data_IF_095886623514
#
_entry.id   IF_095886623514
#
_cell.length_a   1.000
_cell.length_b   1.000
_cell.length_c   1.000
_cell.angle_alpha   90.00
_cell.angle_beta   90.00
_cell.angle_gamma   90.00
#
_symmetry.space_group_name_H-M   'P 1'
#
loop_
_entity.id
_entity.type
_entity.pdbx_description
1 polymer ?
#
# COMPACT_ATOMS: atom_id res chain seq x y z
N UNK A 1 14.89 -3.25 0.53
CA UNK A 1 15.55 -1.51 0.50
C UNK A 1 14.85 -0.41 -0.81
N UNK A 2 14.49 -0.26 -1.35
CA UNK A 2 14.03 0.50 -2.68
C UNK A 2 12.74 0.38 -2.43
N UNK A 3 11.82 -0.09 -2.55
CA UNK A 3 10.83 -1.08 -1.97
C UNK A 3 10.61 -0.19 -0.52
N UNK A 4 10.88 -0.61 0.71
CA UNK A 4 10.80 0.35 1.61
C UNK A 4 10.96 1.55 2.02
N UNK A 5 11.84 1.91 0.97
CA UNK A 5 11.95 3.78 1.20
C UNK A 5 10.40 3.83 0.24
N UNK A 6 10.39 3.53 -0.76
CA UNK A 6 9.20 4.16 -1.40
C UNK A 6 8.05 4.13 -1.07
N UNK A 7 7.93 2.97 0.01
CA UNK A 7 6.41 2.63 1.02
C UNK A 7 6.34 3.65 2.23
N UNK A 8 7.16 3.94 2.76
CA UNK A 8 7.59 4.48 4.07
C UNK A 8 7.65 6.08 3.02
N UNK A 9 7.54 6.00 2.20
CA UNK A 9 7.22 8.24 1.51
C UNK A 9 5.40 7.93 1.06
N UNK A 10 5.48 6.96 1.00
CA UNK A 10 3.79 7.02 0.43
C UNK A 10 3.16 7.08 1.52
N UNK A 11 3.39 7.01 2.61
CA UNK A 11 2.51 7.32 4.15
C UNK A 11 2.65 9.10 4.39
N UNK A 12 3.32 9.22 4.39
CA UNK A 12 3.72 10.25 4.30
C UNK A 12 3.07 11.68 3.28
N UNK A 13 3.74 11.12 2.02
CA UNK A 13 2.97 12.18 1.31
C UNK A 13 1.29 12.08 1.07
N UNK A 14 1.21 10.74 1.57
CA UNK A 14 -0.97 10.31 1.52
C UNK A 14 -1.13 11.27 2.21
N UNK A 15 -0.87 11.53 3.61
CA UNK A 15 -1.12 12.51 4.77
C UNK A 15 -0.99 13.69 4.58
N UNK A 16 0.04 14.49 3.77
CA UNK A 16 0.58 15.70 3.24
C UNK A 16 -0.85 15.70 2.37
N UNK A 17 -1.19 14.89 1.26
CA UNK A 17 -2.35 14.94 0.68
C UNK A 17 -3.48 15.01 1.23
N UNK A 18 -3.84 14.17 2.16
CA UNK A 18 -5.20 14.44 3.24
C UNK A 18 -5.31 15.42 4.11
N UNK A 19 -4.00 15.96 4.47
CA UNK A 19 -4.30 17.37 5.07
C UNK A 19 -4.81 18.88 3.74
N UNK A 20 -4.36 18.57 2.51
CA UNK A 20 -4.67 19.91 1.51
C UNK A 20 -6.25 19.99 1.22
N UNK A 21 -6.50 20.72 0.33
CA UNK A 21 -7.53 20.87 -0.17
C UNK A 21 -7.77 19.74 -1.25
N UNK A 22 -6.77 18.80 -2.11
CA UNK A 22 -7.08 17.93 -2.39
C UNK A 22 -8.24 16.94 -1.95
N UNK A 23 -9.45 16.54 -2.93
CA UNK A 23 -9.81 15.43 -2.44
C UNK A 23 -9.27 14.03 -2.41
N UNK A 24 -9.38 12.91 -1.89
CA UNK A 24 -9.00 11.30 -2.03
C UNK A 24 -8.99 10.81 -3.56
N UNK A 25 -10.43 11.75 -4.48
CA UNK A 25 -10.41 11.60 -5.34
C UNK A 25 -9.26 12.34 -6.73
N UNK A 26 -9.62 13.72 -6.28
CA UNK A 26 -8.27 14.42 -7.11
C UNK A 26 -7.08 13.75 -6.77
N UNK A 27 -6.03 13.14 -5.34
CA UNK A 27 -5.33 12.42 -6.07
C UNK A 27 -5.00 11.10 -6.36
N UNK A 28 -6.23 10.70 -6.57
CA UNK A 28 -6.13 9.19 -7.59
C UNK A 28 -6.03 9.68 -8.89
N UNK A 29 -6.59 10.83 -9.43
CA UNK A 29 -6.66 10.92 -10.41
C UNK A 29 -5.54 11.32 -11.07
N UNK A 30 -4.14 12.12 -10.10
CA UNK A 30 -3.47 13.07 -10.36
C UNK A 30 -2.45 11.12 -10.72
N UNK A 31 -2.55 10.24 -9.97
CA UNK A 31 -1.52 9.13 -9.67
C UNK A 31 -1.66 8.60 -11.21
N UNK A 32 -3.09 8.32 -11.47
CA UNK A 32 -3.48 7.79 -13.06
C UNK A 32 -3.10 8.63 -14.00
N UNK A 33 -3.03 10.41 -14.21
CA UNK A 33 -2.92 10.59 -15.18
C UNK A 33 -1.42 10.85 -15.63
N UNK A 34 -0.81 11.06 -14.36
CA UNK A 34 0.31 11.25 -14.37
C UNK A 34 1.65 9.83 -15.03
N UNK A 35 1.15 8.64 -14.17
CA UNK A 35 1.59 7.16 -14.36
C UNK A 35 1.18 6.94 -15.78
N UNK A 36 -0.30 7.31 -16.30
CA UNK A 36 -0.70 6.78 -17.90
C UNK A 36 0.58 7.45 -18.52
N UNK A 37 0.35 9.01 -18.46
CA UNK A 37 1.39 9.98 -19.34
C UNK A 37 2.88 9.50 -19.73
N UNK A 38 3.40 9.41 -18.11
CA UNK A 38 4.78 8.56 -18.95
C UNK A 38 4.73 7.22 -19.13
N UNK A 39 4.14 6.08 -18.60
CA UNK A 39 4.04 5.09 -19.56
C UNK A 39 3.28 5.07 -21.30
N UNK A 40 2.56 6.36 -21.59
CA UNK A 40 2.03 6.31 -23.08
C UNK A 40 2.62 5.83 -24.04
N UNK A 41 4.09 6.36 -24.04
CA UNK A 41 5.03 5.43 -25.84
C UNK A 41 5.47 3.96 -24.89
N UNK A 42 5.03 3.15 -24.07
CA UNK A 42 5.17 1.61 -23.74
C UNK A 42 4.05 1.11 -24.05
N UNK A 43 2.52 1.95 -24.28
CA UNK A 43 1.52 1.35 -24.48
C UNK A 43 0.69 -0.10 -26.10
N UNK A 44 2.16 0.29 -27.10
CA UNK A 44 2.06 0.04 -28.02
C UNK A 44 2.61 -1.74 -28.10
N UNK A 45 3.62 -1.81 -26.95
CA UNK A 45 4.18 -3.13 -26.60
C UNK A 45 3.49 -3.75 -25.89
N UNK A 46 2.02 -3.52 -25.37
CA UNK A 46 1.50 -4.31 -24.68
C UNK A 46 0.77 -4.93 -25.51
N UNK A 47 0.53 -6.61 -24.71
CA UNK A 47 0.48 -7.52 -26.04
C UNK A 47 -1.34 -7.29 -25.79
N UNK A 48 -2.02 -7.56 -27.40
CA UNK A 48 -3.13 -7.02 -27.06
C UNK A 48 -4.41 -8.02 -26.64
N UNK A 49 -3.70 -9.37 -26.09
CA UNK A 49 -4.78 -10.02 -25.34
C UNK A 49 -4.53 -9.75 -24.10
N UNK A 50 -3.68 -8.74 -23.20
CA UNK A 50 -3.77 -8.10 -21.72
C UNK A 50 -4.88 -8.12 -21.39
N UNK A 51 -5.27 -6.98 -22.73
CA UNK A 51 -6.34 -6.40 -22.44
C UNK A 51 -7.70 -6.92 -22.39
N UNK A 52 -7.92 -8.57 -22.64
CA UNK A 52 -8.89 -9.19 -22.64
C UNK A 52 -8.66 -10.22 -21.39
N UNK A 53 -7.63 -9.83 -20.93
CA UNK A 53 -7.19 -11.14 -19.95
C UNK A 53 -7.85 -10.49 -18.31
N UNK A 54 -8.98 -11.59 -18.26
CA UNK A 54 -9.70 -11.41 -17.08
C UNK A 54 -8.96 -11.18 -15.44
N UNK A 55 -7.91 -11.96 -15.65
CA UNK A 55 -7.32 -12.01 -14.50
C UNK A 55 -6.22 -10.44 -14.32
N UNK A 56 -5.67 -9.67 -15.17
CA UNK A 56 -5.43 -9.10 -15.08
C UNK A 56 -6.46 -7.63 -14.66
N UNK A 57 -7.44 -7.82 -15.29
CA UNK A 57 -8.41 -7.12 -14.64
C UNK A 57 -8.96 -7.23 -13.46
N UNK A 58 -8.90 -8.62 -13.12
CA UNK A 58 -8.61 -8.73 -11.49
C UNK A 58 -8.17 -7.71 -10.33
N UNK A 59 -6.61 -8.13 -11.12
CA UNK A 59 -5.30 -7.45 -10.68
C UNK A 59 -5.81 -6.03 -10.54
N UNK A 60 -6.03 -5.15 -11.59
CA UNK A 60 -6.20 -4.04 -11.64
C UNK A 60 -7.24 -3.38 -11.01
N UNK A 61 -8.36 -4.20 -10.08
CA UNK A 61 -9.79 -3.98 -9.65
C UNK A 61 -9.12 -3.93 -7.91
N UNK A 62 -8.29 -4.83 -7.70
CA UNK A 62 -7.78 -5.34 -6.19
C UNK A 62 -6.80 -4.11 -6.42
N UNK A 63 -5.62 -3.67 -6.49
CA UNK A 63 -4.72 -3.39 -6.56
C UNK A 63 -5.35 -1.73 -6.74
N UNK A 64 -5.76 -1.50 -7.81
CA UNK A 64 -5.96 0.16 -7.82
C UNK A 64 -7.45 0.65 -7.86
N UNK A 65 -8.40 0.32 -8.74
CA UNK A 65 -10.02 0.53 -8.57
C UNK A 65 -10.59 0.78 -7.06
N UNK A 66 -10.41 -0.71 -6.73
CA UNK A 66 -11.10 -0.48 -5.43
C UNK A 66 -10.00 -0.29 -4.27
N UNK A 67 -8.66 -0.50 -4.05
CA UNK A 67 -7.66 0.05 -3.01
C UNK A 67 -7.72 1.39 -2.99
N UNK A 68 -7.01 1.87 -4.09
CA UNK A 68 -6.72 3.26 -3.30
C UNK A 68 -8.36 4.16 -3.02
N UNK A 69 -9.18 4.05 -3.77
CA UNK A 69 -10.21 5.06 -3.57
C UNK A 69 -10.08 5.03 -1.63
N UNK A 70 -10.71 3.62 -1.31
CA UNK A 70 -10.80 3.00 0.14
C UNK A 70 -9.50 3.55 0.74
N UNK A 71 -8.41 3.67 0.29
CA UNK A 71 -7.47 3.84 1.17
C UNK A 71 -7.55 5.40 1.12
N UNK A 72 -7.10 6.01 0.74
CA UNK A 72 -7.34 7.44 0.71
C UNK A 72 -8.57 8.22 0.76
N UNK A 73 -10.00 7.42 1.42
CA UNK A 73 -10.95 7.64 1.73
C UNK A 73 -10.87 7.56 3.33
N UNK A 74 -10.05 6.14 3.69
CA UNK A 74 -9.56 6.07 5.13
C UNK A 74 -8.91 6.98 5.94
N UNK A 75 -7.64 7.51 4.92
CA UNK A 75 -6.45 8.82 5.46
C UNK A 75 -7.90 10.26 5.74
N UNK A 76 -8.87 9.87 5.37
CA UNK A 76 -9.63 11.47 5.67
C UNK A 76 -10.08 11.11 6.73
N UNK A 77 -10.35 9.90 7.09
CA UNK A 77 -11.24 9.87 8.48
C UNK A 77 -10.17 9.51 10.48
N UNK A 78 -9.02 8.54 9.34
CA UNK A 78 -8.19 7.98 10.52
C UNK A 78 -6.92 9.04 10.47
N UNK A 79 -6.10 8.86 11.35
CA UNK A 79 -4.48 9.65 11.79
C UNK A 79 -3.40 8.35 10.23
N UNK A 80 -3.04 9.14 9.80
CA UNK A 80 -1.83 8.64 9.29
C UNK A 80 -0.97 7.25 9.80
N UNK A 81 -0.67 7.22 11.34
CA UNK A 81 -0.29 6.19 12.20
C UNK A 81 -0.94 5.01 11.50
N UNK A 82 -2.66 5.19 12.21
CA UNK A 82 -3.24 4.07 11.78
C UNK A 82 -3.28 3.22 10.58
N UNK A 83 -3.03 4.19 9.39
CA UNK A 83 -2.83 3.21 8.37
C UNK A 83 -1.10 2.84 7.86
N UNK A 84 0.33 3.43 9.02
CA UNK A 84 1.18 2.75 8.72
C UNK A 84 1.53 1.76 9.58
N UNK A 85 0.43 1.15 10.38
CA UNK A 85 0.07 0.21 10.94
C UNK A 85 -1.22 -0.71 10.52
N UNK A 86 -1.84 -0.68 9.63
CA UNK A 86 -2.81 -1.55 9.16
C UNK A 86 -2.44 -1.97 8.04
N UNK A 87 -1.70 -0.89 6.76
CA UNK A 87 -0.85 -1.99 5.79
C UNK A 87 -0.07 -2.45 5.92
N UNK A 88 1.08 -2.34 6.45
CA UNK A 88 2.17 -3.28 6.33
C UNK A 88 2.42 -4.28 6.88
N UNK A 89 2.16 -4.12 8.34
CA UNK A 89 2.20 -4.98 9.25
C UNK A 89 0.95 -6.21 9.57
N UNK A 90 -0.12 -5.60 8.70
CA UNK A 90 -1.41 -6.63 8.79
C UNK A 90 -0.79 -7.63 7.32
N UNK A 91 -0.29 -7.37 6.51
CA UNK A 91 0.12 -8.26 5.52
C UNK A 91 0.57 -9.34 5.32
N UNK A 92 1.98 -9.77 6.17
CA UNK A 92 2.37 -10.81 6.68
C UNK A 92 1.35 -11.62 7.59
N UNK A 93 0.13 -11.79 8.23
CA UNK A 93 -1.25 -12.23 8.47
C UNK A 93 -2.07 -12.98 7.26
N UNK A 94 -2.47 -11.67 6.76
CA UNK A 94 -3.46 -12.13 5.09
C UNK A 94 -3.00 -12.55 4.60
N UNK A 95 -2.00 -12.64 4.20
CA UNK A 95 -0.76 -13.04 3.36
C UNK A 95 -0.79 -14.85 3.83
N UNK A 96 -0.46 -15.11 4.43
CA UNK A 96 -0.12 -16.24 5.56
C UNK A 96 -1.80 -17.12 5.85
N UNK A 97 -3.04 -16.33 6.10
CA UNK A 97 -4.15 -16.97 5.82
C UNK A 97 -4.58 -16.98 4.26
N UNK A 98 -4.22 -16.52 3.63
CA UNK A 98 -4.77 -17.00 1.74
C UNK A 98 -3.44 -17.96 1.59
N UNK A 99 -2.42 -18.15 1.98
CA UNK A 99 -1.59 -19.68 2.01
C UNK A 99 -2.03 -20.50 2.18
N UNK A 100 -2.80 -19.99 3.60
CA UNK A 100 -3.23 -21.95 4.24
C UNK A 100 -4.79 -21.87 3.28
N UNK A 101 -5.64 -20.81 3.47
CA UNK A 101 -6.94 -20.86 2.76
C UNK A 101 -7.10 -21.26 1.14
N UNK A 102 -6.27 -20.93 0.36
CA UNK A 102 -6.19 -21.00 -0.69
C UNK A 102 -5.33 -22.14 -1.46
N UNK A 103 -4.17 -22.41 -0.72
CA UNK A 103 -3.25 -22.74 -1.12
C UNK A 103 -3.23 -24.67 -0.08
N UNK A 104 -3.52 -24.36 0.65
CA UNK A 104 -3.79 -25.46 1.53
C UNK A 104 -2.44 -25.61 2.27
N UNK A 105 -1.32 -24.33 2.36
CA UNK A 105 0.01 -24.36 2.82
C UNK A 105 -0.26 -23.79 4.43
N UNK A 106 -0.36 -24.53 5.27
CA UNK A 106 -0.56 -24.53 7.14
C UNK A 106 1.27 -23.80 7.42
N UNK A 107 0.97 -22.67 8.15
CA UNK A 107 2.65 -21.99 8.44
C UNK A 107 3.23 -22.63 9.45
N UNK A 108 4.57 -23.02 9.13
CA UNK A 108 5.37 -23.59 9.69
C UNK A 108 5.36 -23.21 11.73
N UNK A 109 5.84 -24.03 12.68
CA UNK A 109 5.61 -23.13 13.64
C UNK A 109 7.14 -21.64 14.22
N UNK A 110 7.99 -21.73 13.14
CA UNK A 110 8.38 -20.51 13.13
C UNK A 110 7.99 -19.15 12.62
N UNK A 111 7.49 -19.45 11.60
CA UNK A 111 6.51 -18.49 10.98
C UNK A 111 5.62 -17.88 11.61
N UNK A 112 4.84 -19.04 12.68
CA UNK A 112 3.75 -18.40 13.52
C UNK A 112 4.27 -17.38 14.97
N UNK A 113 5.39 -17.93 15.11
CA UNK A 113 6.60 -17.64 16.13
C UNK A 113 6.50 -15.96 15.74
N UNK A 114 7.21 -16.26 14.73
CA UNK A 114 7.55 -14.75 14.16
C UNK A 114 6.54 -13.66 14.01
N UNK A 115 4.77 -14.14 13.29
CA UNK A 115 3.82 -13.57 12.98
C UNK A 115 3.42 -13.34 14.41
N UNK A 116 3.62 -13.92 15.66
CA UNK A 116 2.83 -13.72 16.65
C UNK A 116 3.72 -12.17 17.58
N UNK A 117 5.11 -12.47 17.03
CA UNK A 117 6.51 -11.08 17.49
C UNK A 117 5.59 -10.14 16.46
N UNK A 118 5.14 -10.29 14.85
CA UNK A 118 4.96 -9.17 14.73
C UNK A 118 3.36 -8.00 15.18
N UNK A 119 2.46 -9.25 15.30
CA UNK A 119 1.21 -9.11 16.33
C UNK A 119 1.40 -8.38 17.62
N UNK A 120 2.69 -8.88 18.51
CA UNK A 120 2.82 -8.31 19.80
C UNK A 120 3.27 -6.80 19.59
N UNK A 121 4.09 -6.64 18.58
CA UNK A 121 4.85 -4.94 18.19
C UNK A 121 3.59 -4.16 17.84
N UNK A 122 2.75 -4.68 16.64
CA UNK A 122 1.24 -3.91 16.15
C UNK A 122 0.68 -3.48 17.72
N UNK A 123 0.84 -4.13 18.65
CA UNK A 123 -0.02 -3.98 19.77
C UNK A 123 0.91 -2.64 20.63
N UNK A 124 2.04 -2.61 20.72
CA UNK A 124 2.66 -2.26 21.60
C UNK A 124 2.73 -1.04 20.97
N UNK A 125 3.08 -0.68 19.16
CA UNK A 125 3.06 0.42 18.52
C UNK A 125 1.71 0.96 18.69
N UNK A 126 0.66 0.65 18.81
CA UNK A 126 -0.93 0.90 18.65
C UNK A 126 -1.10 1.44 20.32
N UNK A 127 -0.66 1.34 21.07
CA UNK A 127 -1.01 1.60 22.65
C UNK A 127 -1.57 3.23 23.25
N UNK A 128 -0.65 3.98 22.46
CA UNK A 128 -0.91 5.40 22.84
C UNK A 128 -2.31 5.65 22.21
N UNK A 129 -2.25 5.31 20.66
CA UNK A 129 -3.58 5.53 20.26
C UNK A 129 -5.31 4.76 20.68
N UNK A 130 -4.73 4.00 21.57
CA UNK A 130 -6.29 2.99 21.90
C UNK A 130 -7.16 4.14 22.94
N UNK A 131 -6.15 5.16 23.41
CA UNK A 131 -6.78 6.18 24.30
C UNK A 131 -7.81 7.32 23.55
N UNK A 132 -7.53 7.11 22.06
CA UNK A 132 -8.27 8.35 21.16
C UNK A 132 -9.12 8.02 20.32
N UNK A 133 -10.12 6.90 20.56
CA UNK A 133 -11.15 6.47 19.97
C UNK A 133 -12.30 7.15 19.63
N UNK A 134 -12.60 6.99 18.55
CA UNK A 134 -13.64 8.00 18.30
C UNK A 134 -14.30 6.66 16.70
N UNK A 135 -15.73 7.54 16.41
CA UNK A 135 -16.64 6.58 15.34
C UNK A 135 -15.78 6.91 14.14
N UNK A 136 -15.53 7.94 13.79
CA UNK A 136 -14.69 8.35 12.31
C UNK A 136 -13.07 7.55 11.96
N UNK A 137 -12.57 7.42 13.73
CA UNK A 137 -11.54 6.50 13.60
C UNK A 137 -12.04 5.24 13.24
N UNK A 138 -12.67 4.59 13.59
CA UNK A 138 -13.04 3.58 13.71
C UNK A 138 -13.53 3.07 12.19
N UNK A 139 -14.51 4.06 11.62
CA UNK A 139 -14.38 3.77 10.14
C UNK A 139 -13.57 4.12 9.30
N UNK A 140 -12.25 4.99 9.63
CA UNK A 140 -11.06 4.89 9.18
C UNK A 140 -10.18 3.50 8.54
N UNK A 141 -10.39 3.23 9.92
CA UNK A 141 -9.55 1.37 10.28
C UNK A 141 -10.14 0.68 9.62
N UNK A 142 -11.72 0.81 9.91
CA UNK A 142 -12.56 -0.74 8.65
C UNK A 142 -12.08 0.09 7.22
N UNK A 143 -12.02 1.28 6.77
CA UNK A 143 -11.73 1.27 5.20
C UNK A 143 -10.60 0.82 5.06
N UNK A 144 -9.00 1.14 6.07
CA UNK A 144 -7.77 0.67 5.68
C UNK A 144 -7.52 -0.81 5.84
N UNK A 145 -8.14 -1.62 6.96
CA UNK A 145 -8.75 -2.93 6.68
C UNK A 145 -8.89 -3.83 5.39
N UNK A 146 -10.24 -2.95 5.15
CA UNK A 146 -10.41 -3.65 3.72
C UNK A 146 -9.37 -3.53 2.46
N UNK A 147 -9.16 -2.43 2.27
CA UNK A 147 -7.61 -1.99 1.38
C UNK A 147 -6.47 -2.94 1.87
N UNK A 148 -6.38 -2.81 2.80
CA UNK A 148 -5.26 -4.38 2.97
C UNK A 148 -5.29 -4.99 2.77
N UNK A 149 -6.80 -5.85 2.89
CA UNK A 149 -7.32 -7.22 2.30
C UNK A 149 -7.25 -7.75 0.91
N UNK A 150 -7.76 -6.54 0.27
CA UNK A 150 -7.57 -5.89 -1.65
C UNK A 150 -5.85 -6.12 -1.75
N UNK A 151 -5.24 -5.19 -1.12
CA UNK A 151 -4.05 -5.33 -1.10
C UNK A 151 -3.16 -6.40 -1.24
N UNK A 152 -3.56 -7.51 0.27
CA UNK A 152 -3.03 -8.83 0.42
C UNK A 152 -3.69 -9.44 -0.70
N UNK A 153 -5.08 -9.85 -1.10
CA UNK A 153 -5.17 -10.51 -2.25
C UNK A 153 -4.89 -10.44 -3.55
N UNK A 154 -4.21 -9.19 -4.20
CA UNK A 154 -3.57 -8.35 -5.05
C UNK A 154 -2.32 -8.58 -4.99
N UNK A 155 -1.54 -8.89 -3.69
CA UNK A 155 -0.16 -9.81 -3.64
C UNK A 155 0.51 -11.15 -4.03
N UNK A 156 -0.78 -11.65 -2.88
CA UNK A 156 -1.04 -13.49 -3.86
C UNK A 156 -0.94 -13.55 -4.61
N UNK A 157 -2.29 -13.34 -5.54
CA UNK A 157 -2.66 -13.88 -6.93
C UNK A 157 -0.87 -13.11 -8.04
N UNK A 158 -1.20 -11.91 -7.93
CA UNK A 158 -0.12 -11.50 -8.63
C UNK A 158 1.32 -12.60 -8.42
N UNK A 159 1.58 -13.17 -7.64
CA UNK A 159 2.72 -13.65 -7.74
C UNK A 159 2.05 -15.16 -7.75
N UNK A 160 0.77 -15.43 -8.02
CA UNK A 160 0.48 -16.89 -8.40
C UNK A 160 0.21 -17.10 -10.01
N UNK A 161 -0.44 -15.76 -10.35
CA UNK A 161 -0.25 -15.81 -11.92
C UNK A 161 0.44 -15.42 -12.82
N UNK A 162 1.92 -15.08 -11.84
CA UNK A 162 3.41 -14.51 -12.57
C UNK A 162 3.38 -14.05 -13.52
N UNK A 163 2.98 -12.79 -13.31
CA UNK A 163 3.07 -11.74 -14.74
C UNK A 163 3.94 -11.17 -14.73
N UNK A 164 4.81 -10.71 -15.81
CA UNK A 164 5.81 -9.59 -16.00
C UNK A 164 5.46 -8.71 -15.02
N UNK A 165 6.17 -8.05 -14.48
CA UNK A 165 6.11 -6.32 -13.54
C UNK A 165 5.33 -5.63 -14.46
N UNK A 166 6.32 -5.52 -15.87
CA UNK A 166 6.66 -4.41 -16.50
C UNK A 166 4.96 -4.20 -17.27
N UNK A 167 3.97 -5.92 -17.43
CA UNK A 167 2.86 -5.79 -17.66
C UNK A 167 2.06 -5.24 -17.05
N UNK A 168 2.23 -5.78 -15.77
CA UNK A 168 1.15 -6.01 -14.57
C UNK A 168 1.03 -4.33 -14.44
N UNK A 169 2.02 -3.22 -13.75
CA UNK A 169 2.27 -2.00 -14.02
C UNK A 169 1.07 -1.24 -14.83
N UNK A 170 1.67 -1.86 -16.18
CA UNK A 170 0.85 -0.87 -17.35
C UNK A 170 -0.39 -1.33 -17.72
N UNK A 171 -1.19 -2.67 -17.02
CA UNK A 171 -2.23 -2.82 -16.97
C UNK A 171 -2.96 -1.81 -16.26
N UNK A 172 -2.50 -1.83 -14.77
CA UNK A 172 -2.99 -1.42 -13.59
C UNK A 172 -2.90 0.31 -14.07
N UNK A 173 -1.74 0.88 -14.83
CA UNK A 173 -1.97 2.14 -14.61
C UNK A 173 -3.15 2.81 -16.02
N UNK A 174 -2.76 2.00 -16.88
CA UNK A 174 -4.03 2.16 -18.13
C UNK A 174 -5.58 1.66 -17.93
N UNK A 175 -5.62 0.33 -17.58
CA UNK A 175 -7.04 -0.05 -17.33
C UNK A 175 -7.57 0.66 -16.15
N UNK A 176 -6.77 0.89 -15.06
CA UNK A 176 -7.90 2.08 -13.91
C UNK A 176 -8.12 3.35 -14.81
N UNK A 177 -6.75 4.69 -15.39
CA UNK A 177 -7.66 5.14 -15.75
C UNK A 177 -8.14 5.38 -17.00
N UNK A 178 -8.53 4.30 -17.49
CA UNK A 178 -9.52 3.75 -18.98
C UNK A 178 -11.15 4.24 -18.20
N UNK A 179 -11.07 3.24 -16.79
CA UNK A 179 -12.55 3.33 -15.70
C UNK A 179 -12.76 4.36 -14.97
N UNK A 180 -11.25 4.68 -14.59
CA UNK A 180 -11.86 5.98 -13.63
C UNK A 180 -11.46 7.18 -13.82
N UNK A 181 -10.85 7.78 -14.69
CA UNK A 181 -10.73 9.08 -14.94
C UNK A 181 -12.02 9.69 -15.71
N UNK A 182 -12.54 9.01 -16.45
CA UNK A 182 -14.39 9.17 -17.13
C UNK A 182 -15.12 9.14 -15.63
N UNK A 183 -15.24 8.46 -14.95
CA UNK A 183 -16.23 8.72 -13.26
C UNK A 183 -15.85 9.32 -12.99
N UNK A 184 -14.59 10.07 -12.47
CA UNK A 184 -13.62 10.83 -11.89
C UNK A 184 -13.92 12.29 -13.09
N UNK A 185 -13.86 12.52 -13.87
CA UNK A 185 -14.46 13.86 -14.53
C UNK A 185 -16.02 14.19 -14.20
N UNK A 186 -16.81 12.89 -14.43
CA UNK A 186 -18.34 13.29 -14.53
C UNK A 186 -19.03 13.38 -12.93
N UNK A 187 -18.72 12.71 -12.14
CA UNK A 187 -19.46 12.28 -11.45
C UNK A 187 -18.71 12.56 -9.87
N UNK A 188 -17.58 12.47 -10.18
CA UNK A 188 -16.58 12.85 -8.61
C UNK A 188 -16.39 14.03 -8.13
N UNK A 189 -16.52 14.85 -6.73
CA UNK A 189 -16.34 15.88 -6.33
C UNK A 189 -14.50 16.54 -6.75
N UNK A 190 -14.46 17.41 -7.08
CA UNK A 190 -12.84 18.30 -7.91
C UNK A 190 -12.67 18.92 -6.94
N UNK A 191 -11.39 19.30 -6.54
CA UNK A 191 -10.81 20.87 -5.85
C UNK A 191 -9.72 20.75 -5.84
N UNK A 192 -9.11 20.30 -7.12
CA UNK A 192 -7.85 20.32 -8.16
C UNK A 192 -7.47 21.88 -8.16
N UNK A 193 -8.51 22.71 -8.69
CA UNK A 193 -8.04 23.94 -9.49
C UNK A 193 -8.01 24.58 -7.96
N UNK A 194 -8.30 24.75 -6.98
CA UNK A 194 -8.31 25.41 -5.27
C UNK A 194 -7.11 25.20 -4.66
N UNK A 195 -6.02 23.90 -5.69
CA UNK A 195 -4.53 23.15 -4.61
C UNK A 195 -3.72 23.70 -5.10
N UNK A 196 -3.04 24.14 -4.43
CA UNK A 196 -2.03 24.95 -4.28
C UNK A 196 -0.89 24.59 -5.76
N UNK A 197 -0.24 24.46 -6.70
CA UNK A 197 0.23 23.81 -7.65
C UNK A 197 1.80 23.32 -7.40
N UNK A 198 1.99 23.33 -6.14
CA UNK A 198 3.29 22.67 -5.68
C UNK A 198 2.95 21.33 -5.28
N UNK A 199 1.65 21.60 -4.67
CA UNK A 199 0.71 20.36 -3.66
C UNK A 199 0.23 19.41 -5.31
N UNK A 200 -0.41 19.76 -5.71
CA UNK A 200 -0.68 19.54 -7.48
C UNK A 200 0.67 18.34 -7.89
N UNK A 201 1.96 18.94 -8.20
CA UNK A 201 2.61 18.48 -8.28
C UNK A 201 3.57 17.66 -7.79
N UNK A 202 3.97 18.23 -6.06
CA UNK A 202 4.57 16.73 -5.06
C UNK A 202 3.72 15.16 -5.29
N UNK A 203 2.25 15.27 -5.11
CA UNK A 203 1.28 14.33 -5.50
C UNK A 203 1.53 13.81 -6.84
N UNK A 204 1.70 14.49 -7.89
CA UNK A 204 1.58 13.36 -9.01
C UNK A 204 2.78 12.85 -9.30
N UNK A 205 4.01 13.70 -9.37
CA UNK A 205 5.32 12.82 -9.18
C UNK A 205 5.05 11.67 -8.10
N UNK A 206 4.78 12.46 -7.26
CA UNK A 206 5.20 11.26 -6.09
C UNK A 206 4.37 10.21 -6.15
N UNK A 207 2.94 10.41 -6.64
CA UNK A 207 1.83 9.12 -6.66
C UNK A 207 2.11 8.12 -7.88
N UNK A 208 2.13 9.31 -9.07
CA UNK A 208 2.73 9.03 -10.66
C UNK A 208 3.71 8.01 -10.20
N UNK A 209 4.51 8.36 -10.51
CA UNK A 209 5.93 8.04 -10.56
C UNK A 209 6.59 6.72 -9.51
N UNK A 210 6.46 7.37 -8.13
CA UNK A 210 7.41 7.07 -7.68
C UNK A 210 6.51 5.46 -6.61
N UNK A 211 5.26 5.51 -6.42
CA UNK A 211 3.92 4.67 -5.96
C UNK A 211 3.84 3.89 -6.97
N UNK A 212 3.29 4.52 -8.21
CA UNK A 212 2.45 3.42 -9.21
C UNK A 212 3.51 3.26 -10.00
N UNK A 213 4.62 3.33 -10.56
CA UNK A 213 6.07 2.72 -11.63
C UNK A 213 7.05 1.96 -10.55
N UNK A 214 7.29 2.95 -9.76
CA UNK A 214 8.80 2.76 -9.46
C UNK A 214 8.50 1.45 -8.09
N UNK A 215 7.99 1.66 -6.99
CA UNK A 215 7.41 0.81 -6.12
C UNK A 215 6.80 -0.38 -6.59
N UNK A 216 6.01 0.09 -7.35
CA UNK A 216 5.10 -1.46 -8.01
C UNK A 216 6.11 -2.29 -8.79
N UNK A 217 7.22 -1.44 -9.96
CA UNK A 217 8.10 -2.53 -10.23
C UNK A 217 8.60 -3.55 -9.32
N UNK A 218 9.34 -2.94 -8.43
CA UNK A 218 10.10 -3.20 -7.51
C UNK A 218 9.44 -4.48 -6.45
N UNK A 219 7.92 -4.00 -6.41
CA UNK A 219 7.14 -4.94 -5.20
C UNK A 219 7.19 -6.02 -6.41
N UNK A 220 6.70 -5.79 -7.70
CA UNK A 220 6.49 -7.23 -8.36
C UNK A 220 7.30 -7.87 -8.30
N UNK A 221 8.73 -7.08 -8.52
CA UNK A 221 10.17 -8.06 -8.67
C UNK A 221 10.42 -8.78 -7.71
N UNK A 222 10.05 -7.70 -6.62
CA UNK A 222 9.97 -9.04 -5.30
C UNK A 222 9.49 -9.92 -4.93
N UNK A 223 8.01 -10.01 -5.46
CA UNK A 223 6.75 -11.55 -4.97
C UNK A 223 7.49 -12.68 -6.23
N UNK A 224 7.97 -12.07 -7.14
CA UNK A 224 8.94 -13.00 -8.37
C UNK A 224 9.52 -13.38 -7.60
N UNK A 225 10.98 -12.67 -7.19
CA UNK A 225 12.20 -13.29 -6.18
C UNK A 225 12.26 -14.46 -4.85
N UNK A 226 11.05 -13.33 -4.55
CA UNK A 226 11.22 -14.08 -2.93
C UNK A 226 9.62 -14.56 -2.05
N UNK A 227 8.70 -14.56 -3.47
CA UNK A 227 7.48 -14.88 -2.61
C UNK A 227 6.43 -14.19 -2.31
N UNK A 228 5.16 -14.39 -2.30
CA UNK A 228 4.70 -13.43 -1.02
C UNK A 228 4.95 -13.60 0.17
N UNK A 229 5.18 -14.25 0.41
CA UNK A 229 5.33 -14.21 1.96
C UNK A 229 6.41 -13.54 3.04
N UNK A 230 7.19 -13.47 2.09
CA UNK A 230 8.63 -13.24 2.20
C UNK A 230 8.64 -12.08 1.88
N UNK A 231 8.57 -11.54 1.00
CA UNK A 231 8.11 -9.87 0.33
C UNK A 231 6.94 -9.74 1.45
N UNK A 232 5.40 -9.88 2.20
CA UNK A 232 4.90 -9.54 3.23
C UNK A 232 5.89 -9.03 4.68
N UNK A 233 6.48 -10.39 5.06
CA UNK A 233 7.19 -10.31 6.20
C UNK A 233 8.41 -8.73 6.20
N UNK A 234 8.85 -8.80 4.77
CA UNK A 234 9.95 -7.49 4.48
C UNK A 234 9.09 -5.97 4.76
N UNK A 235 8.24 -5.88 4.10
CA UNK A 235 7.18 -4.72 4.19
C UNK A 235 6.95 -4.26 5.91
N UNK A 236 6.53 -5.49 6.24
CA UNK A 236 6.06 -5.18 7.98
C UNK A 236 7.13 -4.18 8.67
N UNK A 237 8.56 -4.02 7.99
CA UNK A 237 9.55 -3.14 8.45
C UNK A 237 9.58 -2.21 8.33
N UNK A 238 8.89 -1.52 6.94
CA UNK A 238 8.11 -0.43 6.53
C UNK A 238 8.02 0.53 7.86
N UNK A 239 6.74 0.78 8.85
CA UNK A 239 6.70 1.52 10.20
C UNK A 239 7.98 1.32 11.10
N UNK A 240 9.03 0.28 10.77
CA UNK A 240 10.46 0.29 11.22
C UNK A 240 11.08 1.66 10.94
N UNK A 241 11.17 1.81 9.91
CA UNK A 241 12.06 2.66 8.94
C UNK A 241 10.95 4.16 8.93
N UNK A 242 9.90 3.99 9.27
CA UNK A 242 9.49 5.04 9.16
C UNK A 242 9.45 6.03 10.78
N UNK A 243 9.36 5.14 11.45
CA UNK A 243 9.70 5.69 12.92
C UNK A 243 11.30 5.94 13.28
N UNK A 244 11.72 5.24 12.66
CA UNK A 244 13.70 5.95 12.98
C UNK A 244 13.85 7.28 12.50
N UNK A 245 13.13 7.62 11.09
CA UNK A 245 13.39 8.63 10.28
C UNK A 245 12.72 9.64 10.73
N UNK A 246 11.31 9.30 11.43
CA UNK A 246 10.71 10.46 11.87
C UNK A 246 10.97 10.91 13.28
N UNK A 247 11.76 10.77 14.24
CA UNK A 247 12.29 11.34 14.37
C UNK A 247 13.26 12.18 14.34
N UNK A 248 14.65 12.20 13.28
CA UNK A 248 15.63 13.53 12.80
C UNK A 248 14.96 14.52 11.97
N UNK A 249 13.19 13.94 11.56
CA UNK A 249 12.70 14.57 10.17
C UNK A 249 11.57 15.62 10.90
N UNK A 250 11.08 14.82 11.64
CA UNK A 250 9.77 15.57 12.39
C UNK A 250 9.51 15.86 14.18
N UNK A 251 10.91 15.85 14.19
CA UNK A 251 11.04 16.23 15.81
C UNK A 251 10.24 15.23 16.94
N UNK A 252 10.03 13.72 16.35
CA UNK A 252 8.86 13.29 17.13
C UNK A 252 9.54 12.56 18.12
N UNK A 253 9.34 12.66 19.35
CA UNK A 253 9.82 11.54 20.10
C UNK A 253 9.72 9.77 20.02
N UNK A 254 11.05 9.23 19.80
CA UNK A 254 11.00 8.08 20.40
C UNK A 254 10.58 7.32 21.69
N UNK A 255 8.90 7.09 21.20
CA UNK A 255 8.21 6.83 22.70
C UNK A 255 8.75 5.02 22.81
N UNK A 256 8.79 4.90 24.10
CA UNK A 256 9.41 3.22 24.86
C UNK A 256 8.62 2.60 24.24
N UNK A 257 6.85 2.63 23.76
CA UNK A 257 6.34 1.33 22.87
C UNK A 257 6.74 1.40 21.37
N UNK A 258 7.03 3.15 20.90
CA UNK A 258 6.92 2.51 19.76
C UNK A 258 8.47 1.72 19.06
N UNK A 259 9.50 1.77 20.16
CA UNK A 259 10.65 1.53 20.56
C UNK A 259 10.39 -0.21 20.85
N UNK A 260 9.70 -0.39 21.68
CA UNK A 260 9.14 -1.75 21.91
C UNK A 260 8.75 -2.70 20.58
N UNK A 261 7.86 -1.49 19.86
CA UNK A 261 6.93 -2.93 18.36
C UNK A 261 8.04 -2.38 17.42
N UNK A 262 9.18 -1.68 17.21
CA UNK A 262 10.26 -1.59 16.31
C UNK A 262 10.91 -2.89 16.51
N UNK A 263 11.15 -3.08 17.82
CA UNK A 263 11.80 -4.48 18.17
C UNK A 263 11.23 -5.88 17.80
N UNK A 264 9.93 -5.74 18.19
CA UNK A 264 9.21 -7.07 18.33
C UNK A 264 8.85 -7.16 16.63
N UNK A 265 8.70 -6.48 15.97
CA UNK A 265 8.28 -6.41 15.05
C UNK A 265 9.29 -6.55 13.81
N UNK A 266 10.60 -6.33 13.96
CA UNK A 266 12.10 -6.78 13.42
C UNK A 266 12.28 -8.27 13.94
N UNK A 267 12.54 -8.61 14.94
CA UNK A 267 12.55 -9.73 15.12
C UNK A 267 11.38 -11.10 14.35
N UNK A 268 10.34 -10.30 14.95
CA UNK A 268 9.41 -11.31 14.39
C UNK A 268 9.23 -11.43 11.99
N UNK A 269 9.79 -9.97 12.03
CA UNK A 269 9.45 -9.81 10.06
C UNK A 269 11.01 -11.09 9.67
N UNK A 270 12.08 -11.05 10.25
CA UNK A 270 13.27 -11.88 10.51
C UNK A 270 13.10 -13.36 10.60
N UNK A 271 11.89 -13.58 11.68
CA UNK A 271 12.06 -14.76 11.85
C UNK A 271 10.71 -15.57 11.01
N UNK A 272 9.82 -14.84 10.44
CA UNK A 272 8.82 -15.28 9.56
C UNK A 272 9.21 -14.98 7.76
N UNK A 273 10.42 -14.61 7.78
CA UNK A 273 11.47 -14.37 6.30
C UNK A 273 12.07 -15.75 5.93
N UNK A 274 12.55 -16.51 7.22
CA UNK A 274 13.10 -17.32 7.31
C UNK A 274 12.73 -18.83 6.29
N UNK A 275 11.39 -18.70 6.82
CA UNK A 275 10.40 -20.14 5.99
C UNK A 275 9.73 -20.10 4.57
#
# INVERSE_FOLDING_TARGET
>A
SATLMMWSGFSLISRLGGKSVLTPYDIFALRLITASAILLPFIGSMPRRAWADRRLWILTCLCSLIYCPIAYTGFKYAPAAHGGILFPWLQPFLISALAWLVAGTRPTRIRTIGLSLIGSGIVCAAMPYLTEWSPDYAFGDLLMFISSCCWALYGFFAARWNYSPWILTRAIAFGSAIVYLPIYWYFLPKEMSNAPMSMILIQAAFQGISATILAMLTYLKSLQLLGPERTASFLALVPVVIGVLAVPLLDEPLTPWLGAGIVLVSLGSYGASKT
#
